data_IF_352889541212
#
_entry.id   IF_352889541212
#
_cell.length_a   1.000
_cell.length_b   1.000
_cell.length_c   1.000
_cell.angle_alpha   90.00
_cell.angle_beta   90.00
_cell.angle_gamma   90.00
#
_symmetry.space_group_name_H-M   'P 1'
#
loop_
_entity.id
_entity.type
_entity.pdbx_description
1 polymer ?
#
# COMPACT_ATOMS: atom_id res chain seq x y z
N UNK A 1 -0.47 13.03 15.32
CA UNK A 1 -0.73 11.74 16.51
C UNK A 1 1.10 11.47 16.81
N UNK A 2 1.72 11.91 17.88
CA UNK A 2 3.14 11.36 17.87
C UNK A 2 3.75 10.02 17.78
N UNK A 3 4.07 9.64 16.63
CA UNK A 3 5.26 8.62 16.58
C UNK A 3 6.02 7.92 18.08
N UNK A 4 6.01 7.10 18.44
CA UNK A 4 6.44 6.06 18.98
C UNK A 4 7.56 4.90 18.58
N UNK A 5 8.96 5.93 18.34
CA UNK A 5 9.82 5.15 18.35
C UNK A 5 9.59 3.55 19.00
N UNK A 6 10.27 2.26 18.13
CA UNK A 6 10.06 0.64 18.85
C UNK A 6 10.71 0.65 19.98
N UNK A 7 12.21 1.51 19.40
CA UNK A 7 13.18 1.28 20.88
C UNK A 7 12.85 2.09 21.84
N UNK A 8 12.54 3.16 22.07
CA UNK A 8 11.51 4.16 23.50
C UNK A 8 10.66 3.07 23.60
N UNK A 9 9.86 1.52 23.27
CA UNK A 9 9.22 0.81 24.25
C UNK A 9 9.42 -0.50 24.27
N UNK A 10 11.11 -0.30 23.80
CA UNK A 10 11.54 -1.74 24.09
C UNK A 10 11.54 -2.70 22.93
N UNK A 11 11.09 -2.79 21.84
CA UNK A 11 11.02 -3.53 20.48
C UNK A 11 11.96 -2.79 19.32
N UNK A 12 12.78 -2.15 19.42
CA UNK A 12 13.98 -2.04 18.71
C UNK A 12 14.33 -3.01 17.59
N UNK A 13 14.70 -4.11 18.31
CA UNK A 13 14.52 -5.09 17.25
C UNK A 13 13.92 -5.77 16.29
N UNK A 14 11.88 -5.27 16.56
CA UNK A 14 11.23 -5.68 15.68
C UNK A 14 11.48 -5.13 14.44
N UNK A 15 11.92 -3.97 14.47
CA UNK A 15 12.19 -3.30 13.15
C UNK A 15 13.07 -4.10 12.20
N UNK A 16 14.28 -4.34 12.65
CA UNK A 16 15.62 -5.04 11.94
C UNK A 16 15.27 -6.44 11.72
N UNK A 17 14.18 -7.21 12.79
CA UNK A 17 14.02 -8.41 12.48
C UNK A 17 12.85 -8.69 11.42
N UNK A 18 11.84 -7.98 11.45
CA UNK A 18 10.27 -8.23 10.55
C UNK A 18 10.33 -6.78 9.39
N UNK A 19 11.42 -6.00 9.47
CA UNK A 19 10.68 -4.61 8.43
C UNK A 19 11.98 -4.70 7.52
N UNK A 20 13.17 -4.23 7.98
CA UNK A 20 14.37 -4.29 7.02
C UNK A 20 15.13 -5.14 6.75
N UNK A 21 14.92 -6.90 7.69
CA UNK A 21 15.26 -8.07 7.09
C UNK A 21 15.21 -8.30 5.20
N UNK A 22 16.77 -8.53 4.51
CA UNK A 22 17.22 -8.18 3.53
C UNK A 22 16.49 -9.49 2.02
N UNK A 23 16.59 -8.85 1.30
CA UNK A 23 15.76 -10.27 0.37
C UNK A 23 16.34 -9.80 -0.98
N UNK A 24 17.86 -10.40 -1.89
CA UNK A 24 17.87 -9.63 -2.88
C UNK A 24 18.54 -8.41 -3.49
N UNK A 25 19.27 -7.99 -1.58
CA UNK A 25 19.89 -6.60 -1.54
C UNK A 25 18.63 -5.41 -1.30
N UNK A 26 17.52 -6.14 -1.71
CA UNK A 26 16.27 -5.19 -0.79
C UNK A 26 15.69 -4.90 0.59
N UNK A 27 15.37 -4.50 1.50
CA UNK A 27 14.73 -4.77 2.62
C UNK A 27 13.00 -5.31 2.77
N UNK A 28 12.56 -5.96 3.22
CA UNK A 28 11.90 -6.38 3.20
C UNK A 28 10.19 -5.32 3.09
N UNK A 29 10.28 -4.00 3.41
CA UNK A 29 9.38 -3.52 3.11
C UNK A 29 9.12 -2.62 1.81
N UNK A 30 10.33 -2.96 1.09
CA UNK A 30 10.04 -2.79 -0.26
C UNK A 30 9.67 -3.56 -1.50
N UNK A 31 10.16 -5.17 -0.85
CA UNK A 31 9.77 -5.96 -1.74
C UNK A 31 8.24 -6.11 -1.31
N UNK A 32 7.60 -5.95 -0.19
CA UNK A 32 6.02 -5.53 -0.10
C UNK A 32 5.38 -4.53 -0.56
N UNK A 33 5.56 -3.05 -0.48
CA UNK A 33 5.15 -2.15 -1.41
C UNK A 33 5.65 -2.27 -2.67
N UNK A 34 6.66 -2.39 -3.20
CA UNK A 34 6.92 -3.02 -4.78
C UNK A 34 5.68 -4.38 -5.13
N UNK A 35 5.42 -5.20 -4.80
CA UNK A 35 4.75 -6.53 -5.05
C UNK A 35 5.89 -7.29 -5.81
N UNK A 36 7.39 -7.24 -5.66
CA UNK A 36 7.88 -8.11 -6.36
C UNK A 36 7.73 -9.58 -5.81
N UNK A 37 7.32 -9.88 -4.83
CA UNK A 37 6.99 -11.27 -4.77
C UNK A 37 5.91 -12.23 -5.85
N UNK A 38 5.02 -11.33 -6.34
CA UNK A 38 4.21 -11.47 -7.14
C UNK A 38 4.80 -11.44 -8.61
N UNK A 39 5.82 -11.06 -9.49
CA UNK A 39 6.64 -11.53 -10.12
C UNK A 39 6.81 -12.77 -10.36
N UNK A 40 6.76 -13.04 -11.65
CA UNK A 40 6.95 -15.03 -11.90
C UNK A 40 8.57 -14.95 -12.11
N UNK A 41 9.38 -13.94 -12.21
CA UNK A 41 10.75 -13.81 -12.73
C UNK A 41 11.40 -13.33 -11.29
N UNK A 42 10.86 -13.05 -10.00
CA UNK A 42 11.55 -12.71 -9.16
C UNK A 42 12.19 -14.44 -7.88
N UNK A 43 13.81 -14.37 -8.32
CA UNK A 43 14.27 -15.70 -7.86
C UNK A 43 14.04 -15.45 -6.45
N UNK A 44 13.46 -14.58 -5.43
CA UNK A 44 13.50 -14.77 -4.09
C UNK A 44 12.46 -15.04 -3.56
N UNK A 45 10.81 -15.01 -4.21
CA UNK A 45 9.99 -15.30 -4.02
C UNK A 45 9.77 -16.68 -3.04
N UNK A 46 9.83 -17.34 -3.47
CA UNK A 46 10.03 -18.51 -2.87
C UNK A 46 10.39 -18.70 -0.85
N UNK A 47 11.50 -17.94 -1.18
CA UNK A 47 12.34 -18.10 0.16
C UNK A 47 11.73 -16.48 1.10
N UNK A 48 10.89 -15.50 0.36
CA UNK A 48 10.63 -14.82 1.08
C UNK A 48 9.13 -15.02 1.50
N UNK A 49 8.82 -15.33 0.70
CA UNK A 49 6.84 -15.89 0.97
C UNK A 49 7.34 -16.99 2.34
N UNK A 50 8.34 -17.59 2.44
CA UNK A 50 8.05 -18.67 3.28
C UNK A 50 8.45 -18.17 5.04
N UNK A 51 9.39 -17.02 4.51
CA UNK A 51 10.08 -16.24 5.65
C UNK A 51 8.66 -15.47 6.19
N UNK A 52 7.72 -14.88 5.40
CA UNK A 52 6.97 -13.91 5.78
C UNK A 52 5.81 -14.85 6.54
N UNK A 53 5.25 -16.28 6.29
CA UNK A 53 5.10 -16.77 6.82
C UNK A 53 5.01 -16.97 7.90
N UNK A 54 6.47 -17.55 8.49
CA UNK A 54 6.77 -18.07 9.46
C UNK A 54 7.40 -16.61 10.41
N UNK A 55 7.36 -15.47 10.01
CA UNK A 55 7.32 -14.46 10.79
C UNK A 55 5.97 -13.75 11.40
N UNK A 56 4.73 -14.18 10.50
CA UNK A 56 3.83 -13.60 10.69
C UNK A 56 3.35 -14.73 11.72
N UNK A 57 3.47 -15.74 11.98
CA UNK A 57 3.22 -17.01 12.93
C UNK A 57 3.82 -16.95 14.17
N UNK A 58 5.08 -16.25 14.35
CA UNK A 58 6.03 -15.98 15.10
C UNK A 58 5.97 -14.40 16.13
N UNK A 59 5.66 -13.27 15.06
CA UNK A 59 5.21 -12.27 15.83
C UNK A 59 4.10 -12.15 16.42
N UNK A 60 4.38 -11.35 18.01
CA UNK A 60 3.55 -11.21 19.10
C UNK A 60 2.41 -10.25 18.80
N UNK A 61 1.84 -10.21 19.70
CA UNK A 61 0.67 -8.62 19.17
C UNK A 61 1.22 -7.57 19.89
N UNK A 62 2.27 -7.44 20.84
CA UNK A 62 2.50 -6.05 21.39
C UNK A 62 3.30 -5.26 20.16
N UNK A 63 4.21 -6.42 19.35
CA UNK A 63 5.22 -6.42 18.32
C UNK A 63 4.57 -5.62 17.25
N UNK A 64 3.48 -6.40 16.76
CA UNK A 64 2.62 -5.80 15.98
C UNK A 64 2.27 -4.41 16.18
N UNK A 65 1.43 -4.29 17.35
CA UNK A 65 0.94 -3.06 17.79
C UNK A 65 1.83 -1.79 18.25
N UNK A 66 3.17 -1.96 18.07
CA UNK A 66 4.90 -0.98 18.02
C UNK A 66 4.83 -0.77 16.90
N UNK A 67 4.65 -1.73 16.01
CA UNK A 67 4.95 -1.04 14.78
C UNK A 67 3.84 -0.89 14.06
N UNK A 68 2.64 -0.79 14.27
CA UNK A 68 1.35 -0.07 13.59
C UNK A 68 1.72 1.23 14.23
N UNK A 69 1.75 1.41 16.01
CA UNK A 69 2.05 2.65 16.40
C UNK A 69 3.59 3.62 15.06
N UNK A 70 4.31 3.25 14.62
CA UNK A 70 5.39 4.14 14.17
C UNK A 70 5.33 4.25 12.70
N UNK A 71 6.12 4.70 12.09
CA UNK A 71 5.95 5.10 10.45
C UNK A 71 5.84 4.05 9.31
N UNK A 72 5.64 4.59 8.19
CA UNK A 72 4.38 3.80 7.24
C UNK A 72 5.29 2.44 6.82
N UNK A 73 7.10 2.07 6.72
CA UNK A 73 7.27 0.59 6.57
C UNK A 73 6.84 -0.48 7.15
N UNK A 74 6.76 0.39 8.81
CA UNK A 74 6.56 -0.62 10.14
C UNK A 74 5.46 -0.83 9.89
N UNK A 75 4.21 -0.01 9.80
CA UNK A 75 2.93 0.00 9.48
C UNK A 75 2.54 -0.81 8.39
N UNK A 76 3.24 -0.80 7.15
CA UNK A 76 2.73 -1.64 5.61
C UNK A 76 3.12 -2.88 6.27
N UNK A 77 4.64 -3.14 6.69
CA UNK A 77 4.64 -4.58 7.44
C UNK A 77 4.12 -5.47 8.31
N UNK A 78 3.98 -4.84 9.03
CA UNK A 78 2.85 -5.45 10.16
C UNK A 78 1.20 -5.58 9.20
N UNK A 79 0.54 -4.60 8.51
CA UNK A 79 -0.38 -5.30 7.52
C UNK A 79 -0.33 -6.54 6.87
N UNK A 80 0.93 -6.44 6.12
CA UNK A 80 1.24 -7.86 5.70
C UNK A 80 1.14 -8.72 6.34
N UNK A 81 1.51 -9.03 7.95
CA UNK A 81 2.24 -9.97 8.61
C UNK A 81 0.75 -10.07 9.28
N UNK A 82 -0.11 -9.26 9.39
CA UNK A 82 -1.41 -9.57 10.20
C UNK A 82 -2.24 -10.38 9.12
N UNK A 83 -2.34 -10.08 7.81
CA UNK A 83 -2.99 -10.28 6.42
C UNK A 83 -2.59 -11.86 6.16
N UNK A 84 -1.43 -12.11 6.52
CA UNK A 84 -0.84 -13.36 6.17
C UNK A 84 -1.53 -14.18 7.51
N UNK A 85 -1.38 -14.01 8.75
CA UNK A 85 -2.00 -14.58 9.50
C UNK A 85 -3.38 -14.70 10.37
N UNK A 86 -3.71 -13.72 9.34
CA UNK A 86 -5.39 -13.77 9.32
C UNK A 86 -5.60 -13.08 10.79
N UNK A 87 -4.83 -12.20 11.82
CA UNK A 87 -4.83 -11.72 13.00
C UNK A 87 -6.49 -10.61 13.12
N UNK A 88 -7.44 -11.22 13.26
CA UNK A 88 -8.97 -10.58 13.25
C UNK A 88 -8.80 -9.32 14.57
N UNK A 89 -8.41 -9.59 15.30
CA UNK A 89 -8.32 -9.31 16.57
C UNK A 89 -7.50 -7.63 16.16
N UNK A 90 -6.79 -7.46 15.43
CA UNK A 90 -6.65 -6.23 14.73
C UNK A 90 -7.50 -5.63 13.74
N UNK A 91 -8.63 -5.84 13.54
CA UNK A 91 -9.72 -5.60 12.46
C UNK A 91 -10.06 -3.71 12.67
N UNK A 92 -10.31 -3.66 13.89
CA UNK A 92 -10.62 -2.32 14.00
C UNK A 92 -9.05 -1.13 14.55
N UNK A 93 -8.71 -1.90 14.44
CA UNK A 93 -7.09 -1.19 14.38
C UNK A 93 -7.08 -0.70 13.26
N UNK A 94 -6.41 -1.64 12.35
CA UNK A 94 -5.83 -1.29 10.68
C UNK A 94 -7.51 -0.49 10.04
N UNK A 95 -8.77 -0.79 10.32
CA UNK A 95 -9.38 -0.03 9.88
C UNK A 95 -9.54 1.90 10.85
N UNK A 96 -9.26 1.81 11.69
CA UNK A 96 -9.32 3.08 12.50
C UNK A 96 -7.76 3.60 11.13
N UNK A 97 -6.89 3.26 11.00
CA UNK A 97 -5.58 3.59 10.29
C UNK A 97 -5.66 3.95 9.02
N UNK A 98 -6.81 2.78 8.37
CA UNK A 98 -6.65 2.84 6.89
C UNK A 98 -8.11 4.59 6.59
N UNK A 99 -9.05 4.31 7.72
CA UNK A 99 -9.74 5.86 7.61
C UNK A 99 -9.04 6.49 7.86
N UNK A 100 -8.13 6.47 8.32
CA UNK A 100 -7.44 8.00 9.06
C UNK A 100 -6.69 8.06 7.96
N UNK A 101 -5.99 7.66 7.15
CA UNK A 101 -5.34 8.20 5.77
C UNK A 101 -4.23 8.82 6.22
N UNK A 102 -3.85 8.64 6.87
CA UNK A 102 -2.47 9.66 7.84
C UNK A 102 -0.87 9.50 7.17
N UNK A 103 -0.83 8.12 6.84
CA UNK A 103 0.40 7.63 5.93
C UNK A 103 0.05 7.18 5.10
N UNK A 104 1.55 7.48 3.95
CA UNK A 104 1.92 6.90 2.66
C UNK A 104 1.76 5.42 2.90
N UNK A 105 1.25 4.76 1.42
CA UNK A 105 1.95 3.22 0.84
C UNK A 105 1.06 1.92 1.98
N UNK A 106 1.17 2.17 3.38
CA UNK A 106 0.42 1.65 4.52
C UNK A 106 -0.86 0.99 3.99
N UNK A 107 -2.04 1.92 3.26
CA UNK A 107 -3.37 1.40 3.12
C UNK A 107 -3.36 0.20 2.55
N UNK A 108 -3.11 0.26 1.50
CA UNK A 108 -2.76 -1.21 0.73
C UNK A 108 -2.82 -2.37 1.47
N UNK A 109 -1.59 -2.72 2.32
CA UNK A 109 -1.68 -3.50 3.09
C UNK A 109 -2.83 -3.85 4.16
N UNK A 110 -3.53 -2.79 4.66
CA UNK A 110 -4.61 -2.99 5.24
C UNK A 110 -5.88 -3.64 4.56
N UNK A 111 -6.15 -2.85 3.13
CA UNK A 111 -7.02 -3.76 2.35
C UNK A 111 -6.88 -5.22 2.21
N UNK A 112 -5.14 -5.46 1.96
CA UNK A 112 -5.19 -6.66 2.27
C UNK A 112 -5.60 -7.51 3.28
N UNK A 113 -5.52 -7.19 4.60
CA UNK A 113 -5.26 -7.39 5.43
C UNK A 113 -7.18 -7.70 5.31
N UNK A 114 -7.75 -6.62 5.76
CA UNK A 114 -8.90 -6.74 5.60
C UNK A 114 -10.21 -7.74 4.64
N UNK A 115 -9.39 -8.15 3.10
CA UNK A 115 -9.45 -8.77 2.22
C UNK A 115 -9.57 -10.58 2.96
N UNK A 116 -8.49 -10.62 3.61
CA UNK A 116 -7.99 -11.81 4.17
C UNK A 116 -8.65 -12.52 5.04
N UNK A 117 -9.58 -11.25 5.79
CA UNK A 117 -10.58 -11.84 7.08
C UNK A 117 -11.91 -12.34 6.47
N UNK A 118 -12.19 -11.66 5.44
CA UNK A 118 -13.10 -12.21 4.81
C UNK A 118 -14.68 -12.23 5.43
N UNK A 119 -15.17 -10.85 6.18
CA UNK A 119 -16.33 -10.96 6.84
C UNK A 119 -17.23 -10.12 6.44
N UNK A 120 -18.75 -9.60 6.60
CA UNK A 120 -19.57 -8.34 6.46
C UNK A 120 -18.86 -7.13 6.83
N UNK A 121 -17.94 -7.76 8.36
CA UNK A 121 -17.39 -6.13 9.15
C UNK A 121 -16.32 -5.49 8.23
N UNK A 122 -15.47 -6.36 7.44
CA UNK A 122 -14.27 -6.19 6.86
C UNK A 122 -14.81 -5.44 5.63
N UNK A 123 -15.75 -5.98 5.11
CA UNK A 123 -16.36 -5.07 3.76
C UNK A 123 -16.93 -3.73 3.80
N UNK A 124 -18.03 -3.47 5.22
CA UNK A 124 -18.21 -2.24 6.09
C UNK A 124 -17.18 -1.24 6.23
N UNK A 125 -15.52 -1.89 6.58
CA UNK A 125 -14.41 -0.67 6.90
C UNK A 125 -13.92 -0.65 5.54
N UNK A 126 -14.28 -1.78 4.16
CA UNK A 126 -13.40 -0.56 3.05
C UNK A 126 -14.83 -0.02 2.18
N UNK A 127 -16.06 0.00 2.51
CA UNK A 127 -17.01 0.41 1.94
C UNK A 127 -17.32 2.20 2.40
N UNK A 128 -16.59 2.09 3.55
CA UNK A 128 -17.01 3.51 4.64
C UNK A 128 -15.35 4.21 3.97
N UNK A 129 -14.84 3.22 3.74
CA UNK A 129 -13.62 4.03 3.11
C UNK A 129 -13.65 4.74 1.61
N UNK A 130 -13.82 4.01 0.88
CA UNK A 130 -14.26 4.16 -0.46
C UNK A 130 -15.29 5.16 -0.55
N UNK A 131 -16.78 5.18 0.34
CA UNK A 131 -17.58 6.43 0.67
C UNK A 131 -16.33 7.94 0.59
N UNK A 132 -15.70 7.78 1.46
CA UNK A 132 -14.96 9.08 2.29
C UNK A 132 -13.76 9.14 1.50
N UNK A 133 -13.62 8.61 0.38
CA UNK A 133 -12.23 8.45 -0.56
C UNK A 133 -12.87 8.35 -1.93
N UNK A 134 -13.69 7.71 -2.42
CA UNK A 134 -14.31 8.21 -4.33
C UNK A 134 -14.29 9.26 -4.61
N UNK A 135 -15.21 9.89 -3.55
CA UNK A 135 -15.62 11.67 -3.85
C UNK A 135 -14.32 12.45 -4.05
N UNK A 136 -12.86 12.14 -3.12
CA UNK A 136 -11.90 13.21 -3.53
C UNK A 136 -11.15 13.05 -4.54
N UNK A 137 -11.45 13.45 -5.94
CA UNK A 137 -10.61 13.40 -7.21
C UNK A 137 -9.52 13.62 -6.98
N UNK A 138 -9.22 14.69 -6.01
CA UNK A 138 -7.78 15.08 -5.98
C UNK A 138 -7.08 14.46 -4.94
N UNK A 139 -7.49 13.38 -4.68
CA UNK A 139 -6.56 12.71 -3.66
C UNK A 139 -6.25 11.22 -4.47
N UNK A 140 -4.98 10.90 -4.16
CA UNK A 140 -4.61 9.60 -4.94
C UNK A 140 -3.93 8.40 -3.62
N UNK A 141 -4.19 8.29 -2.83
CA UNK A 141 -4.33 7.51 -1.89
C UNK A 141 -4.55 5.85 -2.16
N UNK A 142 -5.29 4.88 -1.54
CA UNK A 142 -5.53 3.70 -1.23
C UNK A 142 -6.69 3.24 -2.12
N UNK A 143 -7.59 3.93 -3.03
CA UNK A 143 -8.34 3.70 -3.00
C UNK A 143 -8.53 2.72 -4.16
N UNK A 144 -7.70 2.26 -5.37
CA UNK A 144 -7.57 1.22 -5.97
C UNK A 144 -7.10 -0.21 -4.93
N UNK A 145 -6.54 -0.25 -3.88
CA UNK A 145 -6.47 -0.70 -3.20
C UNK A 145 -7.66 -1.61 -2.45
N UNK A 146 -8.52 -0.60 -2.13
CA UNK A 146 -9.58 -0.71 -1.19
C UNK A 146 -11.16 -1.30 -2.04
N UNK A 147 -10.42 -1.01 -3.37
CA UNK A 147 -11.58 -1.04 -4.99
C UNK A 147 -11.59 -2.97 -4.82
N UNK A 148 -10.09 -3.00 -5.32
CA UNK A 148 -9.96 -4.32 -5.64
C UNK A 148 -10.50 -5.38 -4.33
N UNK A 149 -10.08 -4.67 -3.08
CA UNK A 149 -10.11 -5.13 -1.96
C UNK A 149 -11.91 -5.58 -1.85
N UNK A 150 -12.35 -4.82 -1.81
CA UNK A 150 -14.19 -4.80 -1.70
C UNK A 150 -14.89 -5.80 -2.29
N UNK A 151 -14.31 -5.66 -4.04
CA UNK A 151 -14.87 -6.56 -5.23
C UNK A 151 -14.35 -7.91 -4.52
N UNK A 152 -13.56 -7.98 -3.96
CA UNK A 152 -12.97 -9.86 -3.08
C UNK A 152 -13.83 -10.22 -2.48
N UNK A 153 -14.36 -9.33 -1.72
CA UNK A 153 -14.92 -9.64 -0.22
C UNK A 153 -16.30 -9.71 -1.04
N UNK A 154 -17.23 -8.79 -1.81
CA UNK A 154 -18.05 -8.95 -2.63
C UNK A 154 -18.90 -10.61 -3.05
N UNK A 155 -17.55 -10.57 -4.13
CA UNK A 155 -17.64 -11.89 -4.80
C UNK A 155 -17.60 -13.35 -3.68
N UNK A 156 -16.87 -12.98 -2.43
CA UNK A 156 -17.10 -13.95 -1.57
C UNK A 156 -18.12 -14.24 -1.11
N UNK A 157 -18.73 -13.06 -0.53
CA UNK A 157 -20.27 -13.04 0.46
C UNK A 157 -21.11 -12.92 -0.03
N UNK A 158 -20.72 -13.01 -1.86
CA UNK A 158 -22.07 -13.31 -2.83
C UNK A 158 -23.36 -11.84 -2.67
N UNK A 159 -22.83 -10.87 -2.31
CA UNK A 159 -23.22 -9.55 -2.54
C UNK A 159 -23.11 -8.43 -3.92
N UNK A 160 -23.81 -8.06 -4.12
CA UNK A 160 -23.59 -6.42 -5.23
C UNK A 160 -23.21 -5.31 -4.47
N UNK A 161 -23.09 -4.92 -3.26
CA UNK A 161 -22.59 -3.90 -2.61
C UNK A 161 -21.09 -3.16 -3.39
N UNK A 162 -20.82 -3.78 -4.03
CA UNK A 162 -19.91 -2.61 -5.11
C UNK A 162 -20.61 -2.41 -6.25
N UNK A 163 -21.68 -2.15 -6.90
CA UNK A 163 -22.58 -1.76 -8.08
C UNK A 163 -22.22 -0.28 -7.39
N UNK A 164 -22.43 -0.05 -6.62
CA UNK A 164 -22.91 1.49 -6.18
C UNK A 164 -21.17 2.33 -6.32
N UNK A 165 -20.47 1.27 -6.25
CA UNK A 165 -19.53 2.16 -6.97
C UNK A 165 -18.75 2.37 -8.47
N UNK A 166 -19.24 1.00 -9.08
CA UNK A 166 -18.89 0.69 -10.47
C UNK A 166 -20.12 0.85 -11.15
N UNK A 167 -21.27 0.92 -11.25
CA UNK A 167 -22.06 1.49 -12.22
C UNK A 167 -21.58 2.99 -13.37
N UNK A 168 -21.92 2.50 -14.31
CA UNK A 168 -21.40 3.49 -15.23
C UNK A 168 -21.16 4.90 -14.87
N UNK A 169 -20.10 5.86 -15.02
CA UNK A 169 -20.00 6.85 -14.74
C UNK A 169 -20.42 7.11 -13.12
N UNK A 170 -20.45 6.28 -12.32
CA UNK A 170 -20.22 6.01 -11.19
C UNK A 170 -18.94 6.62 -10.53
N UNK A 171 -19.06 6.78 -9.24
CA UNK A 171 -18.06 7.31 -8.28
C UNK A 171 -16.41 6.65 -8.19
N UNK A 172 -16.28 5.46 -9.03
CA UNK A 172 -15.31 4.98 -9.15
C UNK A 172 -14.07 5.52 -10.56
N UNK A 173 -15.45 5.78 -11.98
CA UNK A 173 -15.30 5.80 -13.14
C UNK A 173 -14.69 7.95 -12.77
N UNK A 174 -15.95 8.31 -12.09
CA UNK A 174 -15.10 10.09 -11.83
C UNK A 174 -14.36 10.19 -10.84
N UNK A 175 -13.48 9.34 -10.16
CA UNK A 175 -12.60 9.24 -9.65
C UNK A 175 -11.18 8.91 -10.19
N UNK A 176 -11.43 7.90 -11.17
CA UNK A 176 -10.05 7.47 -12.22
C UNK A 176 -10.06 8.72 -13.68
N UNK A 177 -11.63 9.34 -13.55
CA UNK A 177 -11.30 10.88 -15.03
C UNK A 177 -10.65 11.79 -13.97
N UNK A 178 -10.80 11.92 -12.46
CA UNK A 178 -10.17 12.98 -11.73
C UNK A 178 -8.88 12.95 -11.78
N UNK A 179 -8.13 11.80 -10.98
CA UNK A 179 -7.26 11.44 -11.52
C UNK A 179 -6.01 11.23 -12.88
N UNK A 180 -6.57 11.42 -13.58
CA UNK A 180 -6.67 11.63 -14.84
C UNK A 180 -5.64 12.93 -15.11
N UNK A 181 -6.66 13.98 -14.38
CA UNK A 181 -6.11 15.09 -15.00
C UNK A 181 -5.22 16.01 -14.05
N UNK A 182 -4.40 15.26 -12.75
CA UNK A 182 -3.61 15.21 -12.24
C UNK A 182 -2.63 15.18 -12.48
N UNK A 183 -2.13 14.15 -13.79
CA UNK A 183 -1.35 13.76 -14.45
C UNK A 183 -0.51 15.37 -15.04
N UNK A 184 0.55 15.56 -14.46
CA UNK A 184 0.89 16.88 -15.15
C UNK A 184 1.65 16.85 -16.77
N UNK A 185 1.08 18.36 -16.90
CA UNK A 185 1.23 18.57 -18.63
C UNK A 185 2.74 17.92 -18.99
N UNK A 186 2.59 16.91 -19.81
CA UNK A 186 3.72 16.13 -20.46
C UNK A 186 4.58 17.38 -21.14
N UNK A 187 5.60 17.25 -20.88
CA UNK A 187 6.88 18.35 -21.29
C UNK A 187 6.81 18.19 -22.72
N UNK A 188 6.65 19.69 -23.21
CA UNK A 188 6.65 19.94 -24.83
C UNK A 188 7.91 19.21 -25.42
N UNK A 189 7.89 18.92 -26.59
CA UNK A 189 8.65 18.20 -27.47
C UNK A 189 9.88 19.14 -27.28
N UNK A 190 11.38 18.94 -27.25
CA UNK A 190 12.52 19.73 -27.32
C UNK A 190 12.19 20.18 -28.80
N UNK A 191 12.29 20.66 -29.05
CA UNK A 191 12.07 22.19 -30.17
C UNK A 191 11.34 23.58 -29.89
N UNK A 192 12.31 24.08 -29.34
CA UNK A 192 11.93 25.69 -28.99
C UNK A 192 13.06 26.30 -28.72
N UNK A 193 14.31 25.92 -29.07
CA UNK A 193 15.42 26.69 -28.78
C UNK A 193 15.33 28.17 -29.38
N UNK A 194 15.21 28.70 -28.71
CA UNK A 194 15.80 30.42 -28.66
C UNK A 194 16.05 31.85 -27.42
N UNK A 195 16.83 31.95 -26.98
CA UNK A 195 18.05 31.96 -26.84
C UNK A 195 18.37 33.24 -26.22
N UNK A 196 19.97 32.88 -25.31
CA UNK A 196 20.64 34.09 -25.18
C UNK A 196 20.24 34.25 -23.61
N UNK A 197 21.16 34.63 -22.69
CA UNK A 197 22.71 34.50 -22.32
C UNK A 197 22.78 34.13 -20.93
N UNK A 198 24.33 34.27 -20.60
CA UNK A 198 25.35 33.80 -19.15
C UNK A 198 25.10 34.73 -18.39
N UNK A 199 25.44 34.76 -17.37
CA UNK A 199 26.58 34.93 -16.10
C UNK A 199 26.65 34.59 -14.87
N UNK A 200 27.72 33.93 -14.34
CA UNK A 200 27.81 34.56 -12.89
C UNK A 200 28.05 33.92 -11.58
N UNK A 201 29.34 33.26 -11.24
CA UNK A 201 29.34 32.16 -10.26
C UNK A 201 29.11 32.53 -8.25
N UNK A 202 29.01 31.41 -7.28
CA UNK A 202 29.45 31.83 -6.22
C UNK A 202 28.45 31.87 -4.98
N UNK A 203 28.95 31.08 -3.55
CA UNK A 203 28.55 29.75 -3.69
C UNK A 203 27.44 29.91 -2.14
N UNK A 204 26.55 28.57 -2.44
CA UNK A 204 26.11 28.94 -0.80
C UNK A 204 25.09 27.07 -0.55
N UNK A 205 25.97 26.27 0.51
CA UNK A 205 25.27 25.38 0.96
C UNK A 205 24.22 24.75 0.34
N UNK A 206 24.89 23.24 -0.14
CA UNK A 206 24.11 22.12 -0.53
C UNK A 206 22.81 21.92 -0.32
N UNK A 207 21.88 21.29 -0.52
CA UNK A 207 21.09 21.16 0.25
C UNK A 207 20.94 19.40 -0.33
N UNK A 208 20.08 19.05 1.17
CA UNK A 208 20.05 17.25 1.51
C UNK A 208 19.74 16.55 0.61
N UNK A 209 20.15 15.03 0.67
CA UNK A 209 20.03 14.48 -0.51
C UNK A 209 18.50 14.50 -1.02
N UNK A 210 17.98 14.59 -2.33
CA UNK A 210 16.49 14.77 -2.70
C UNK A 210 15.36 13.14 -2.72
N UNK A 211 14.50 13.37 -1.95
CA UNK A 211 13.35 12.23 -1.77
C UNK A 211 13.30 11.82 -3.35
N UNK A 212 13.46 10.46 -3.18
CA UNK A 212 13.08 9.50 -4.31
C UNK A 212 11.36 10.16 -4.89
N UNK A 213 11.47 10.93 -6.02
CA UNK A 213 10.35 11.27 -6.52
C UNK A 213 9.25 10.09 -6.82
N UNK A 214 8.24 10.34 -6.58
CA UNK A 214 7.38 8.97 -6.80
C UNK A 214 7.43 8.83 -8.97
N UNK A 215 7.81 7.63 -8.81
CA UNK A 215 8.02 7.06 -10.38
C UNK A 215 6.77 7.10 -10.70
N UNK A 216 6.20 7.55 -11.76
CA UNK A 216 5.00 7.46 -13.22
C UNK A 216 3.73 5.78 -12.48
N UNK A 217 2.83 7.03 -12.46
CA UNK A 217 1.56 6.26 -11.42
C UNK A 217 0.64 5.75 -12.83
N UNK A 218 0.91 4.64 -14.32
CA UNK A 218 -0.05 4.12 -15.01
C UNK A 218 -0.07 2.55 -14.48
N UNK A 219 1.40 2.37 -14.62
CA UNK A 219 1.64 0.70 -14.78
C UNK A 219 1.68 -0.07 -13.58
N UNK A 220 1.38 0.78 -12.23
CA UNK A 220 1.29 0.53 -11.35
C UNK A 220 0.07 -0.43 -10.76
N UNK A 221 -0.83 0.36 -12.01
CA UNK A 221 -2.47 0.45 -10.87
C UNK A 221 -2.94 -0.93 -11.69
N UNK A 222 -2.90 -1.14 -13.09
CA UNK A 222 -3.08 -2.66 -13.68
C UNK A 222 -2.28 -3.74 -12.78
N UNK A 223 -0.92 -3.89 -12.06
CA UNK A 223 -0.65 -4.78 -11.09
C UNK A 223 -1.49 -4.52 -9.78
N UNK A 224 -2.06 -3.51 -9.06
CA UNK A 224 -3.03 -3.61 -8.07
C UNK A 224 -3.81 -4.41 -8.06
N UNK A 225 -4.25 -4.31 -9.79
CA UNK A 225 -5.77 -5.38 -9.40
C UNK A 225 -5.85 -6.25 -9.73
N UNK A 226 -4.53 -6.75 -10.58
CA UNK A 226 -3.74 -8.24 -10.97
C UNK A 226 -4.03 -8.70 -8.76
N UNK A 227 -3.55 -7.98 -8.20
CA UNK A 227 -3.33 -8.06 -6.53
C UNK A 227 -4.41 -9.15 -5.76
N UNK A 228 -5.44 -8.70 -5.79
CA UNK A 228 -6.74 -9.20 -5.62
C UNK A 228 -7.61 -9.80 -6.26
N UNK A 229 -7.27 -10.32 -7.39
CA UNK A 229 -7.86 -11.57 -8.12
C UNK A 229 -6.88 -12.38 -8.50
N UNK A 230 -6.14 -12.32 -8.07
CA UNK A 230 -4.94 -14.13 -8.63
C UNK A 230 -4.65 -15.08 -7.00
N UNK A 231 -4.92 -14.29 -6.27
CA UNK A 231 -5.08 -15.32 -4.88
C UNK A 231 -5.73 -16.04 -4.35
N UNK A 232 -6.66 -16.51 -5.38
CA UNK A 232 -7.23 -17.84 -4.07
C UNK A 232 -6.59 -19.50 -4.85
N UNK A 233 -5.80 -19.83 -5.66
CA UNK A 233 -5.30 -21.02 -5.73
C UNK A 233 -3.69 -21.28 -5.72
N UNK A 234 -3.39 -20.00 -5.55
CA UNK A 234 -1.58 -20.58 -5.55
C UNK A 234 -1.08 -20.42 -4.17
N UNK A 235 -1.31 -20.14 -2.95
CA UNK A 235 -1.36 -19.68 -1.53
C UNK A 235 -1.79 -20.56 -0.19
N UNK A 236 -2.49 -22.06 -1.13
CA UNK A 236 -2.95 -23.02 -0.51
C UNK A 236 -2.96 -24.48 -1.00
N UNK A 237 -2.07 -24.20 -2.17
CA UNK A 237 -1.87 -25.34 -3.17
C UNK A 237 -0.50 -26.11 -2.85
N UNK A 238 -0.05 -26.88 -1.91
CA UNK A 238 0.91 -27.65 -1.22
C UNK A 238 0.88 -27.56 -0.05
#
# INVERSE_FOLDING_TARGET
>A
MLFQHPEEIGYGYVVESYVTRMYGGLPRYLVLNGGRFLGPRWWHTTRFTRHLIADAAAINDEELEALLGYEWRSRLTAGWLIGVDRRERFRARIGDLLLASEVCYSGGAYCFALARFGTHADAEILTTYLDRYLPRTDLHYDQPAAMGAALRLYALLGTHHADRFTEPDGLWDEWVKGVGRLSYPATPPPNSAAGLTSTASSPTVGPAPELPRPATAPLALMSRLRLLQLNSSEMVGR
#
